data_IF_059569541213
#
_entry.id   IF_059569541213
#
_cell.length_a   1.000
_cell.length_b   1.000
_cell.length_c   1.000
_cell.angle_alpha   90.00
_cell.angle_beta   90.00
_cell.angle_gamma   90.00
#
_symmetry.space_group_name_H-M   'P 1'
#
loop_
_entity.id
_entity.type
_entity.pdbx_description
1 polymer ?
#
# COMPACT_ATOMS: atom_id res chain seq x y z
N UNK A 1 -16.46 21.48 7.34
CA UNK A 1 -16.00 20.29 8.24
C UNK A 1 -15.85 19.14 7.21
N UNK A 2 -16.99 18.45 7.18
CA UNK A 2 -17.03 17.18 6.49
C UNK A 2 -16.29 17.25 5.31
N UNK A 3 -16.00 17.83 4.24
CA UNK A 3 -15.71 17.97 3.10
C UNK A 3 -13.85 18.25 2.82
N UNK A 4 -13.57 18.52 4.17
CA UNK A 4 -11.94 18.29 4.29
C UNK A 4 -11.78 17.04 4.41
N UNK A 5 -12.33 16.18 5.41
CA UNK A 5 -12.20 15.08 6.07
C UNK A 5 -12.30 13.72 4.57
N UNK A 6 -13.52 14.18 3.89
CA UNK A 6 -13.66 13.38 2.32
C UNK A 6 -12.23 13.70 1.84
N UNK A 7 -11.64 14.95 1.12
CA UNK A 7 -11.12 14.93 0.56
C UNK A 7 -9.65 14.18 0.80
N UNK A 8 -9.24 14.67 2.09
CA UNK A 8 -8.36 13.95 2.72
C UNK A 8 -8.41 12.50 2.64
N UNK A 9 -9.42 11.74 2.89
CA UNK A 9 -9.19 10.41 2.68
C UNK A 9 -9.49 9.87 1.25
N UNK A 10 -9.95 10.51 -0.24
CA UNK A 10 -9.79 10.50 -1.26
C UNK A 10 -8.14 10.79 -2.04
N UNK A 11 -7.35 11.45 -1.35
CA UNK A 11 -6.16 11.53 -1.65
C UNK A 11 -5.23 10.34 -0.91
N UNK A 12 -5.68 9.78 0.06
CA UNK A 12 -5.14 8.41 0.96
C UNK A 12 -4.83 7.23 0.12
N UNK A 13 -5.37 7.03 -1.11
CA UNK A 13 -4.95 6.10 -2.11
C UNK A 13 -3.73 6.56 -2.81
N UNK A 14 -3.97 7.76 -3.47
CA UNK A 14 -1.98 8.27 -3.81
C UNK A 14 -1.08 7.85 -2.72
N UNK A 15 -1.14 8.24 -1.45
CA UNK A 15 -0.42 7.99 -0.94
C UNK A 15 0.21 6.74 -0.24
N UNK A 16 -1.15 5.84 -0.51
CA UNK A 16 -0.74 4.44 -0.79
C UNK A 16 0.46 3.85 -1.74
N UNK A 17 0.19 4.21 -2.73
CA UNK A 17 0.31 3.56 -4.07
C UNK A 17 2.04 4.36 -3.92
N UNK A 18 2.40 5.60 -3.60
CA UNK A 18 3.77 5.96 -3.29
C UNK A 18 4.47 5.18 -2.45
N UNK A 19 4.29 5.28 -1.31
CA UNK A 19 4.68 4.16 -0.23
C UNK A 19 4.90 3.07 0.13
N UNK A 20 4.25 2.49 -1.06
CA UNK A 20 4.40 0.80 -1.46
C UNK A 20 5.17 1.01 -2.38
N UNK A 21 5.00 1.65 -3.48
CA UNK A 21 6.44 1.84 -4.72
C UNK A 21 7.71 2.03 -4.00
N UNK A 22 7.73 3.60 -3.21
CA UNK A 22 9.12 4.00 -2.69
C UNK A 22 9.53 2.48 -1.55
N UNK A 23 8.86 1.98 -1.38
CA UNK A 23 9.25 0.88 0.00
C UNK A 23 9.85 -0.11 -0.75
N UNK A 24 9.21 -0.67 -1.71
CA UNK A 24 9.26 -1.61 -2.84
C UNK A 24 10.94 -1.15 -3.25
N UNK A 25 11.27 -0.38 -4.03
CA UNK A 25 12.32 0.43 -4.82
C UNK A 25 13.46 0.65 -4.08
N UNK A 26 13.50 0.89 -2.48
CA UNK A 26 13.95 1.25 -1.64
C UNK A 26 15.06 -0.09 -1.00
N UNK A 27 14.16 -1.11 -0.84
CA UNK A 27 13.94 -2.71 -0.20
C UNK A 27 14.68 -3.04 -1.64
N UNK A 28 14.76 -2.84 -2.64
CA UNK A 28 15.28 -3.76 -3.92
C UNK A 28 16.73 -3.49 -3.89
N UNK A 29 16.79 -1.89 -3.94
CA UNK A 29 18.27 -1.31 -3.72
C UNK A 29 18.99 -1.91 -2.35
N UNK A 30 18.29 -1.87 -1.65
CA UNK A 30 19.32 -2.13 -0.30
C UNK A 30 19.87 -3.77 -0.52
N UNK A 31 18.94 -4.59 -1.87
CA UNK A 31 18.80 -6.08 -1.47
C UNK A 31 19.24 -6.28 -2.96
N UNK A 32 20.90 -6.58 -3.33
CA UNK A 32 21.16 -6.59 -4.71
C UNK A 32 21.26 -7.86 -5.55
N UNK A 33 21.04 -8.93 -4.85
CA UNK A 33 20.85 -9.99 -4.51
C UNK A 33 19.67 -10.82 -5.19
N UNK A 34 18.04 -9.52 -5.18
CA UNK A 34 17.01 -9.74 -5.71
C UNK A 34 16.58 -9.48 -7.10
N UNK A 35 16.04 -10.54 -7.56
CA UNK A 35 16.03 -10.58 -9.37
C UNK A 35 14.53 -10.57 -9.32
N UNK A 36 13.85 -9.17 -9.54
CA UNK A 36 12.36 -9.25 -9.90
C UNK A 36 11.71 -10.31 -10.43
N UNK A 37 12.05 -10.91 -11.45
CA UNK A 37 11.87 -12.36 -12.23
C UNK A 37 11.65 -13.16 -11.68
N UNK A 38 12.43 -13.55 -10.45
CA UNK A 38 12.76 -14.91 -9.33
C UNK A 38 12.07 -14.91 -8.04
N UNK A 39 12.42 -13.79 -7.64
CA UNK A 39 12.30 -13.55 -6.14
C UNK A 39 10.84 -13.01 -6.27
N UNK A 40 9.87 -13.50 -4.89
CA UNK A 40 9.11 -13.16 -4.04
C UNK A 40 9.17 -11.48 -3.32
N UNK A 41 8.26 -11.05 -4.07
CA UNK A 41 8.36 -9.19 -2.80
C UNK A 41 8.91 -9.52 -1.63
N UNK A 42 7.83 -10.67 -1.16
CA UNK A 42 8.02 -11.23 0.46
C UNK A 42 9.94 -11.42 1.03
N UNK A 43 10.55 -11.88 -0.06
CA UNK A 43 11.68 -11.95 0.56
C UNK A 43 12.17 -10.88 0.41
N UNK A 44 11.65 -9.84 0.25
CA UNK A 44 13.00 -8.22 0.78
C UNK A 44 12.48 -8.28 2.18
N UNK A 45 11.09 -8.56 2.70
CA UNK A 45 10.67 -8.62 4.73
C UNK A 45 11.40 -9.48 5.27
N UNK A 46 12.18 -10.91 4.53
CA UNK A 46 12.09 -11.42 5.26
C UNK A 46 13.85 -11.33 6.39
N UNK A 47 13.48 -12.81 6.95
CA UNK A 47 14.86 -12.03 8.09
C UNK A 47 16.48 -12.23 7.26
N UNK A 48 16.32 -13.18 5.99
CA UNK A 48 17.88 -13.03 5.73
C UNK A 48 17.82 -11.36 4.89
N UNK A 49 17.00 -10.50 4.54
CA UNK A 49 17.11 -9.64 3.80
C UNK A 49 17.89 -8.46 4.55
N UNK A 50 18.56 -7.24 3.63
CA UNK A 50 19.05 -6.44 4.55
C UNK A 50 17.56 -5.84 4.98
N UNK A 51 17.82 -5.12 5.48
CA UNK A 51 16.56 -3.84 6.42
C UNK A 51 15.23 -4.44 5.74
N UNK A 52 14.85 -5.66 6.33
CA UNK A 52 13.73 -6.14 5.83
C UNK A 52 12.43 -5.00 6.43
N UNK A 53 12.69 -4.46 7.97
CA UNK A 53 11.35 -3.84 8.44
C UNK A 53 11.25 -2.16 6.92
N UNK A 54 12.23 -2.30 6.18
CA UNK A 54 11.74 -0.89 5.10
C UNK A 54 10.50 -1.28 4.25
N UNK A 55 10.72 -2.94 3.70
CA UNK A 55 9.69 -3.41 3.21
C UNK A 55 8.57 -3.86 4.17
N UNK A 56 8.40 -3.94 5.01
CA UNK A 56 7.47 -4.27 6.13
C UNK A 56 6.68 -3.35 6.54
N UNK A 57 7.60 -2.35 7.06
CA UNK A 57 7.02 -1.26 7.30
C UNK A 57 6.41 -0.20 6.32
N UNK A 58 6.35 -0.29 5.16
CA UNK A 58 6.02 0.47 4.24
C UNK A 58 4.89 -0.19 3.80
N UNK A 59 4.89 -1.40 3.63
CA UNK A 59 3.76 -2.21 3.22
C UNK A 59 2.27 -1.87 4.58
N UNK A 60 2.89 -1.94 5.89
CA UNK A 60 1.82 -1.79 6.39
C UNK A 60 1.54 0.18 6.45
N UNK A 61 2.33 0.89 6.34
CA UNK A 61 1.85 2.20 6.04
C UNK A 61 0.84 2.34 4.67
N UNK A 62 1.11 1.68 3.50
CA UNK A 62 0.99 1.30 2.50
C UNK A 62 -0.48 0.96 2.62
N UNK A 63 -1.18 0.24 3.60
CA UNK A 63 -2.41 -0.76 3.54
C UNK A 63 -2.95 0.44 4.72
N UNK A 64 -2.50 0.81 5.38
CA UNK A 64 -3.47 2.22 5.97
C UNK A 64 -3.84 2.95 5.31
N UNK A 65 -3.00 3.83 4.69
CA UNK A 65 -3.61 4.58 3.03
C UNK A 65 -4.55 3.89 2.49
N UNK A 66 -4.40 2.72 1.87
CA UNK A 66 -5.45 2.02 0.79
C UNK A 66 -6.90 1.63 1.81
N UNK A 67 -6.58 1.50 3.40
CA UNK A 67 -7.92 1.49 4.13
C UNK A 67 -8.58 2.74 3.93
N UNK A 68 -7.60 3.64 4.31
CA UNK A 68 -8.74 5.35 3.95
C UNK A 68 -9.00 5.35 2.96
N UNK A 69 -8.39 5.20 1.55
CA UNK A 69 -8.73 5.59 0.56
C UNK A 69 -10.58 4.16 0.17
N UNK A 70 -10.40 2.87 0.35
CA UNK A 70 -11.10 2.35 0.75
C UNK A 70 -12.28 2.68 1.43
N UNK A 71 -12.55 3.48 2.34
CA UNK A 71 -13.51 3.97 3.12
C UNK A 71 -14.45 5.24 2.17
N UNK A 72 -13.36 5.96 2.16
CA UNK A 72 -13.84 7.12 0.72
C UNK A 72 -14.54 6.20 -0.27
N UNK A 73 -13.87 5.36 -1.10
CA UNK A 73 -14.66 4.86 -2.05
C UNK A 73 -16.37 4.09 -1.22
N UNK A 74 -16.02 3.44 -0.93
CA UNK A 74 -17.41 3.06 0.14
C UNK A 74 -18.27 3.94 0.55
N UNK A 75 -17.93 5.33 1.09
CA UNK A 75 -18.29 6.25 1.65
C UNK A 75 -19.01 6.84 0.33
N UNK A 76 -18.19 7.14 -0.87
CA UNK A 76 -19.03 7.70 -1.95
C UNK A 76 -19.36 6.81 -3.10
N UNK A 77 -19.75 5.48 -3.21
CA UNK A 77 -19.98 5.20 -3.79
C UNK A 77 -21.35 5.05 -4.07
N UNK A 78 -22.33 4.90 -5.03
CA UNK A 78 -24.22 4.60 -4.79
C UNK A 78 -24.31 3.49 -4.97
N UNK A 79 -23.82 2.22 -5.35
CA UNK A 79 -23.66 0.59 -5.38
C UNK A 79 -22.67 0.53 -4.09
N UNK A 80 -22.83 0.86 -2.68
CA UNK A 80 -22.24 -0.07 -1.67
C UNK A 80 -22.25 -1.01 -1.74
N UNK A 81 -22.87 -2.25 -1.94
CA UNK A 81 -22.51 -3.98 -1.74
C UNK A 81 -21.36 -4.15 -2.85
N UNK A 82 -21.84 -3.64 -4.52
CA UNK A 82 -21.02 -3.92 -5.10
C UNK A 82 -19.88 -3.38 -5.33
N UNK A 83 -19.39 -2.31 -4.44
CA UNK A 83 -18.24 -2.07 -4.00
C UNK A 83 -17.21 -2.46 -2.73
N UNK A 84 -17.79 -2.90 -1.93
CA UNK A 84 -17.52 -4.10 -1.10
C UNK A 84 -17.20 -5.08 -1.83
N UNK A 85 -18.19 -5.73 -2.50
CA UNK A 85 -17.81 -7.63 -3.10
C UNK A 85 -16.88 -7.34 -3.84
N UNK A 86 -16.68 -5.99 -5.00
CA UNK A 86 -15.11 -6.23 -5.37
C UNK A 86 -13.89 -6.10 -4.95
N UNK A 87 -13.94 -6.26 -3.96
CA UNK A 87 -12.57 -5.78 -3.17
C UNK A 87 -11.93 -7.48 -3.10
N UNK A 88 -12.26 -8.70 -3.49
CA UNK A 88 -11.74 -9.82 -3.20
C UNK A 88 -11.82 -10.42 -4.82
#
# INVERSE_FOLDING_TARGET
MYGLIIKILAHSGFAGIITSLTSILISIYLNPWFDFLKNAFSDLGSDYANYPFVFNYGLVISSIFMFLYAVWLIYSAKNKIETIGSGF
#
